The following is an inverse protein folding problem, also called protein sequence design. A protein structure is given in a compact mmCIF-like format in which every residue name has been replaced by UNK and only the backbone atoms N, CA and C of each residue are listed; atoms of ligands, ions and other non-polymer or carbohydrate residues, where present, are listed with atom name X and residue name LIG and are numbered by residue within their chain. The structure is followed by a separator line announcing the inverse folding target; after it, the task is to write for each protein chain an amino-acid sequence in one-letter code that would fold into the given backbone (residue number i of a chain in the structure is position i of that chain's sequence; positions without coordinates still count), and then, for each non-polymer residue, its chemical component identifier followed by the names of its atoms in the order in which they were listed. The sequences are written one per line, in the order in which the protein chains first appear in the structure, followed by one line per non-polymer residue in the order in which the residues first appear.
data_IF_799580892956
#
_entry.id   IF_799580892956
#
_cell.length_a   1.000
_cell.length_b   1.000
_cell.length_c   1.000
_cell.angle_alpha   90.00
_cell.angle_beta   90.00
_cell.angle_gamma   90.00
#
_symmetry.space_group_name_H-M   'P 1'
#
loop_
_entity.id
_entity.type
_entity.pdbx_description
1 polymer ?
#
# COMPACT_ATOMS: atom_id res chain seq x y z
N UNK A 1 21.59 1.77 6.98
CA UNK A 1 21.11 0.68 7.91
C UNK A 1 22.14 -0.68 7.45
N UNK A 2 22.83 -0.87 8.79
CA UNK A 2 23.54 -2.28 8.84
C UNK A 2 23.22 -3.56 9.64
N UNK A 3 23.06 -5.08 8.49
CA UNK A 3 21.87 -6.06 9.23
C UNK A 3 22.20 -6.72 10.63
N UNK A 4 23.84 -6.56 11.08
CA UNK A 4 24.25 -6.63 12.24
C UNK A 4 23.47 -5.85 13.33
N UNK A 5 23.20 -4.73 12.78
CA UNK A 5 23.03 -3.51 13.74
C UNK A 5 21.57 -3.67 14.84
N UNK A 6 20.66 -4.42 14.31
CA UNK A 6 19.51 -4.98 15.02
C UNK A 6 18.80 -3.06 14.99
N UNK A 7 19.19 -2.08 14.21
CA UNK A 7 18.16 -1.20 13.81
C UNK A 7 17.34 -1.08 13.14
N UNK A 8 16.31 -0.63 13.73
CA UNK A 8 14.72 -0.84 12.82
C UNK A 8 14.08 0.61 12.74
N UNK A 9 13.28 0.64 11.96
CA UNK A 9 12.54 2.07 11.27
C UNK A 9 11.21 2.18 11.81
N UNK A 10 10.82 2.56 12.43
CA UNK A 10 8.89 2.97 13.23
C UNK A 10 8.63 3.80 11.68
N UNK A 11 7.49 3.25 11.33
CA UNK A 11 6.40 4.33 10.92
C UNK A 11 5.93 4.96 12.09
N UNK A 12 5.83 6.66 11.09
CA UNK A 12 5.15 7.54 11.67
C UNK A 12 3.40 7.09 12.83
N UNK A 13 2.88 6.67 12.29
CA UNK A 13 2.05 5.96 13.12
C UNK A 13 2.25 4.31 13.79
N UNK A 14 3.09 3.97 13.72
CA UNK A 14 3.30 3.43 14.98
C UNK A 14 2.63 1.52 14.14
N UNK A 15 2.81 1.44 12.96
CA UNK A 15 1.84 0.09 12.65
C UNK A 15 2.81 -0.66 12.02
N UNK A 16 3.80 0.19 11.71
CA UNK A 16 5.31 -0.91 10.35
C UNK A 16 6.52 -0.61 10.94
N UNK A 17 7.27 -1.30 10.78
CA UNK A 17 8.57 -1.31 11.02
C UNK A 17 9.28 -2.16 10.02
N UNK A 18 10.68 -1.60 10.17
CA UNK A 18 11.16 -2.28 8.31
C UNK A 18 12.70 -1.94 9.53
N UNK A 19 13.43 -3.71 8.36
CA UNK A 19 14.59 -3.92 9.64
C UNK A 19 14.68 -5.23 8.78
N UNK A 20 16.58 -5.34 9.77
CA UNK A 20 16.84 -6.99 8.71
C UNK A 20 16.12 -7.32 9.86
N UNK A 21 15.86 -8.96 9.69
CA UNK A 21 15.73 -9.94 10.36
C UNK A 21 16.26 -11.47 9.79
N UNK A 22 17.15 -12.05 11.11
CA UNK A 22 17.60 -13.05 10.89
C UNK A 22 16.64 -14.06 10.08
N UNK A 23 17.53 -14.91 9.38
CA UNK A 23 16.41 -16.13 8.54
C UNK A 23 16.77 -17.43 9.75
N UNK A 24 15.43 -18.14 10.15
CA UNK A 24 15.59 -19.30 10.74
C UNK A 24 16.62 -20.39 10.08
N UNK A 25 16.75 -20.36 8.92
CA UNK A 25 17.32 -21.26 8.04
C UNK A 25 18.31 -21.16 7.60
N UNK A 26 19.08 -20.19 8.26
CA UNK A 26 21.09 -20.35 8.60
C UNK A 26 21.38 -19.05 8.85
N UNK A 27 22.54 -19.41 9.50
CA UNK A 27 23.35 -18.63 10.45
C UNK A 27 23.83 -17.79 9.60
N UNK A 28 23.91 -15.96 10.28
CA UNK A 28 24.56 -15.03 9.96
C UNK A 28 23.61 -14.66 8.64
N UNK A 29 22.89 -15.23 8.52
CA UNK A 29 21.94 -14.67 7.14
C UNK A 29 20.60 -13.95 7.57
N UNK A 30 20.60 -12.88 7.01
CA UNK A 30 19.29 -11.74 7.03
C UNK A 30 19.00 -11.73 6.28
N UNK A 31 17.16 -10.83 6.28
CA UNK A 31 16.30 -10.49 4.97
C UNK A 31 15.67 -9.13 5.74
N UNK A 32 15.95 -8.10 4.82
CA UNK A 32 15.22 -6.60 5.12
C UNK A 32 14.16 -7.21 4.66
N UNK A 33 13.06 -6.64 5.64
CA UNK A 33 11.32 -6.91 5.68
C UNK A 33 10.91 -6.45 6.76
N UNK A 34 9.58 -5.58 6.35
CA UNK A 34 8.25 -5.15 7.01
C UNK A 34 7.59 -5.75 7.75
N UNK A 35 7.28 -5.70 8.44
CA UNK A 35 5.98 -6.52 9.63
C UNK A 35 5.48 -5.47 10.36
N UNK A 36 4.50 -5.85 10.79
CA UNK A 36 3.85 -5.23 11.85
C UNK A 36 4.12 -4.67 13.21
N UNK A 37 4.28 -3.88 13.57
CA UNK A 37 4.60 -3.50 14.86
C UNK A 37 3.71 -3.59 16.31
N UNK A 38 4.65 -4.22 17.33
CA UNK A 38 4.11 -4.23 18.75
C UNK A 38 2.52 -4.69 18.27
N UNK A 39 2.65 -5.93 17.99
CA UNK A 39 1.43 -6.95 17.45
C UNK A 39 2.03 -8.07 18.84
N UNK A 40 0.54 -8.96 19.35
CA UNK A 40 0.76 -10.20 20.41
C UNK A 40 1.39 -11.63 19.53
N UNK A 41 2.34 -11.78 19.43
CA UNK A 41 2.94 -13.35 18.47
C UNK A 41 3.89 -13.21 17.99
N UNK A 42 4.33 -13.76 17.14
CA UNK A 42 5.28 -13.51 16.11
C UNK A 42 5.32 -12.51 15.24
N UNK A 43 6.30 -11.22 14.90
CA UNK A 43 6.42 -10.21 14.55
C UNK A 43 5.80 -10.65 12.80
N UNK A 44 4.64 -10.39 12.44
CA UNK A 44 4.26 -10.85 10.83
C UNK A 44 4.71 -10.10 9.69
N UNK A 45 5.48 -10.70 9.36
CA UNK A 45 6.12 -10.00 7.84
C UNK A 45 5.14 -10.70 6.63
N UNK A 46 4.95 -8.39 6.07
CA UNK A 46 3.93 -7.99 5.35
C UNK A 46 4.92 -8.14 3.55
N UNK A 47 6.11 -7.77 4.02
CA UNK A 47 6.67 -7.68 2.67
C UNK A 47 8.26 -8.17 2.78
N UNK A 48 9.28 -8.73 2.34
CA UNK A 48 10.87 -9.32 2.37
C UNK A 48 11.57 -8.72 1.33
N UNK A 49 12.45 -8.24 1.33
CA UNK A 49 13.58 -7.47 0.16
C UNK A 49 13.99 -8.72 -0.08
N UNK A 50 13.90 -9.49 -1.31
CA UNK A 50 15.00 -10.40 -2.16
C UNK A 50 14.85 -11.73 -1.29
N UNK A 51 13.22 -12.28 -0.78
CA UNK A 51 13.27 -13.27 0.27
C UNK A 51 14.20 -14.83 -0.25
N UNK A 52 14.16 -14.95 -1.25
CA UNK A 52 14.89 -16.01 -1.81
C UNK A 52 16.34 -16.00 -1.91
N UNK A 53 17.30 -15.09 -1.53
CA UNK A 53 18.67 -14.62 -2.10
C UNK A 53 19.06 -14.17 -0.12
N UNK A 54 19.01 -14.51 1.13
CA UNK A 54 19.37 -13.76 2.22
C UNK A 54 20.79 -13.25 2.17
N UNK A 55 21.07 -11.89 2.77
CA UNK A 55 22.02 -11.53 2.81
C UNK A 55 23.12 -11.68 3.82
N UNK A 56 24.16 -11.71 4.08
CA UNK A 56 25.39 -11.68 5.40
C UNK A 56 24.78 -10.35 6.44
N UNK A 57 25.83 -10.32 7.79
CA UNK A 57 25.43 -9.64 8.61
C UNK A 57 25.90 -7.92 8.40
N UNK A 58 27.47 -8.00 7.18
CA UNK A 58 27.70 -7.31 7.06
C UNK A 58 27.47 -5.80 6.06
N UNK A 59 26.28 -6.55 5.46
CA UNK A 59 24.73 -6.06 4.05
C UNK A 59 25.04 -4.58 4.77
N UNK A 60 24.89 -4.06 4.34
CA UNK A 60 24.04 -2.68 4.37
C UNK A 60 23.06 -2.26 3.87
N UNK A 61 21.67 -1.32 4.28
CA UNK A 61 20.75 -0.87 3.80
C UNK A 61 21.43 0.91 2.91
N UNK A 62 21.40 1.49 1.96
CA UNK A 62 21.64 2.73 1.94
C UNK A 62 20.37 3.16 0.68
N UNK A 63 20.46 4.69 0.36
CA UNK A 63 19.79 5.02 -0.60
C UNK A 63 20.69 6.14 -1.39
N UNK A 64 21.02 5.96 -2.48
CA UNK A 64 21.92 6.52 -3.38
C UNK A 64 21.55 7.97 -3.85
N UNK A 65 22.05 8.99 -4.42
CA UNK A 65 21.54 10.16 -4.68
C UNK A 65 20.82 10.63 -5.41
N UNK A 66 20.36 9.44 -6.28
CA UNK A 66 19.03 9.17 -7.49
C UNK A 66 17.77 8.70 -6.03
N UNK A 67 17.90 8.71 -5.69
CA UNK A 67 17.10 7.93 -4.56
C UNK A 67 16.15 6.50 -4.65
N UNK A 68 17.44 5.85 -5.23
CA UNK A 68 17.11 4.00 -5.46
C UNK A 68 17.72 3.89 -4.10
N UNK A 69 17.13 2.64 -3.44
CA UNK A 69 17.81 1.96 -2.58
C UNK A 69 18.09 0.73 -2.91
N UNK A 70 19.36 0.92 -2.43
CA UNK A 70 20.24 -0.45 -2.79
C UNK A 70 21.06 -1.44 -1.23
N UNK A 71 20.84 -2.55 -1.36
CA UNK A 71 21.56 -3.44 -0.54
C UNK A 71 23.16 -3.48 -0.79
N UNK A 72 23.83 -3.13 -0.16
CA UNK A 72 25.09 -3.18 0.10
C UNK A 72 25.74 -4.62 0.23
N UNK A 73 26.06 -5.53 -0.24
CA UNK A 73 26.99 -6.50 0.24
C UNK A 73 28.68 -6.14 0.15
N UNK A 74 28.99 -6.01 1.55
CA UNK A 74 30.46 -5.44 1.58
C UNK A 74 31.73 -6.69 1.04
N UNK A 75 31.27 -8.24 1.56
CA UNK A 75 32.02 -9.22 1.03
C UNK A 75 31.73 -9.77 -0.14
N UNK A 76 31.26 -9.30 -0.91
CA UNK A 76 30.63 -9.78 -2.30
C UNK A 76 30.60 -8.37 -3.36
N UNK A 77 31.00 -7.58 -2.87
CA UNK A 77 30.74 -5.89 -3.39
C UNK A 77 29.15 -6.05 -4.11
N UNK A 78 28.45 -7.02 -3.84
CA UNK A 78 27.04 -7.14 -4.45
C UNK A 78 26.31 -5.75 -4.60
N UNK A 79 25.87 -4.66 -5.26
CA UNK A 79 24.69 -4.24 -4.68
C UNK A 79 23.55 -4.79 -5.45
N UNK A 80 22.66 -5.61 -4.20
CA UNK A 80 21.31 -6.01 -4.80
C UNK A 80 20.37 -4.83 -4.91
N UNK A 81 19.38 -4.58 -6.39
CA UNK A 81 18.50 -3.33 -6.55
C UNK A 81 17.09 -4.04 -5.89
N UNK A 82 16.60 -3.38 -4.89
CA UNK A 82 15.48 -3.72 -4.29
C UNK A 82 14.06 -3.15 -5.30
N UNK A 83 13.67 -4.37 -6.10
CA UNK A 83 12.61 -3.96 -7.32
C UNK A 83 12.76 -5.17 -8.23
N UNK A 84 13.52 -5.69 -8.31
CA UNK A 84 13.75 -6.99 -9.45
C UNK A 84 12.63 -7.79 -9.14
N UNK A 85 11.80 -8.01 -8.15
CA UNK A 85 10.67 -8.98 -7.53
C UNK A 85 9.07 -9.24 -8.72
N UNK A 86 9.73 -10.45 -9.93
CA UNK A 86 8.07 -10.63 -10.55
C UNK A 86 7.10 -10.92 -9.28
N UNK A 87 6.02 -10.57 -9.11
CA UNK A 87 4.94 -10.58 -7.92
C UNK A 87 5.16 -12.02 -8.48
N UNK A 88 4.84 -12.78 -7.91
CA UNK A 88 4.52 -14.27 -8.25
C UNK A 88 2.66 -14.38 -7.89
N UNK A 89 1.79 -14.47 -8.53
CA UNK A 89 0.33 -14.08 -8.66
C UNK A 89 0.20 -15.56 -7.53
N UNK A 90 -0.30 -15.67 -6.52
CA UNK A 90 -0.95 -16.76 -5.83
C UNK A 90 -2.45 -16.84 -6.42
N UNK A 91 -2.72 -17.93 -7.61
CA UNK A 91 -3.53 -18.62 -7.86
C UNK A 91 -5.17 -18.58 -7.36
N UNK A 92 -4.75 -19.08 -5.78
CA UNK A 92 -5.92 -18.78 -5.34
C UNK A 92 -6.33 -17.71 -4.31
N UNK A 93 -5.65 -16.72 -4.29
CA UNK A 93 -6.20 -14.93 -4.05
C UNK A 93 -7.50 -14.95 -4.63
N UNK A 94 -8.76 -14.67 -3.99
CA UNK A 94 -10.19 -14.65 -4.72
C UNK A 94 -10.76 -13.16 -5.01
N UNK A 95 -9.84 -12.10 -4.67
CA UNK A 95 -9.98 -10.46 -5.05
C UNK A 95 -8.94 -9.77 -5.45
N UNK A 96 -8.66 -10.34 -6.89
CA UNK A 96 -7.49 -9.25 -7.46
C UNK A 96 -8.49 -7.91 -8.15
N UNK A 97 -8.50 -6.82 -7.41
CA UNK A 97 -9.28 -5.40 -7.77
C UNK A 97 -8.41 -4.65 -9.27
N UNK A 98 -7.16 -4.63 -9.34
CA UNK A 98 -5.67 -4.25 -9.50
C UNK A 98 -4.88 -4.89 -10.02
N UNK A 99 -4.53 -4.45 -11.29
CA UNK A 99 -3.65 -5.36 -12.22
C UNK A 99 -2.78 -4.80 -13.07
N UNK A 100 -1.37 -4.25 -12.45
CA UNK A 100 -0.85 -3.87 -14.24
C UNK A 100 0.24 -5.27 -14.66
N UNK A 101 -0.21 -5.57 -16.04
CA UNK A 101 -0.03 -6.34 -16.89
C UNK A 101 1.84 -6.43 -17.05
N UNK A 102 2.57 -5.15 -16.84
CA UNK A 102 3.73 -5.02 -16.73
C UNK A 102 4.80 -4.61 -15.22
N UNK A 103 5.83 -5.11 -14.92
CA UNK A 103 6.40 -4.49 -13.61
C UNK A 103 6.92 -2.98 -14.10
N UNK A 104 6.49 -2.60 -12.75
CA UNK A 104 7.16 -0.47 -13.20
C UNK A 104 9.04 -1.02 -12.65
N UNK A 105 9.49 -0.39 -13.80
CA UNK A 105 10.90 -0.39 -13.40
C UNK A 105 11.36 0.65 -12.75
N UNK A 106 10.88 2.15 -12.92
CA UNK A 106 11.44 3.13 -12.57
C UNK A 106 10.35 4.14 -12.61
N UNK A 107 10.40 5.42 -11.54
CA UNK A 107 9.86 6.75 -11.67
C UNK A 107 10.48 8.01 -11.71
N UNK A 108 10.78 7.99 -12.92
CA UNK A 108 11.49 9.48 -13.28
C UNK A 108 11.45 11.07 -12.98
N UNK A 109 12.15 11.57 -12.69
CA UNK A 109 11.92 13.06 -11.96
C UNK A 109 10.94 13.73 -12.74
N UNK A 110 10.79 13.52 -13.78
CA UNK A 110 9.71 13.93 -14.86
C UNK A 110 8.59 14.01 -14.39
N UNK A 111 8.15 12.44 -13.88
CA UNK A 111 7.01 12.04 -13.79
C UNK A 111 6.20 10.68 -14.45
N UNK A 112 7.22 10.69 -15.45
CA UNK A 112 7.26 9.68 -16.25
C UNK A 112 7.73 7.77 -15.12
N UNK A 113 6.70 7.31 -15.84
CA UNK A 113 6.98 5.39 -15.26
C UNK A 113 7.01 4.68 -16.25
N UNK A 114 8.68 4.17 -16.14
CA UNK A 114 8.88 3.19 -17.29
C UNK A 114 8.86 1.63 -16.83
N UNK A 115 8.31 0.71 -17.51
CA UNK A 115 7.58 -0.87 -17.55
C UNK A 115 8.39 -1.61 -18.13
N UNK A 116 8.60 -2.90 -18.02
CA UNK A 116 9.67 -3.78 -18.29
C UNK A 116 9.13 -3.77 -19.58
N UNK A 117 7.87 -3.96 -20.37
CA UNK A 117 7.37 -3.66 -21.64
C UNK A 117 8.32 -2.57 -22.71
N UNK A 118 8.73 -1.84 -21.67
CA UNK A 118 8.79 -0.39 -22.38
C UNK A 118 7.54 0.82 -22.82
N UNK A 119 7.01 -0.04 -21.61
CA UNK A 119 5.25 0.89 -22.09
C UNK A 119 5.82 2.20 -20.75
N UNK A 120 5.59 3.22 -20.92
CA UNK A 120 5.30 4.33 -20.26
C UNK A 120 3.90 4.75 -19.59
N UNK A 121 4.05 4.88 -18.28
CA UNK A 121 2.67 6.09 -17.70
C UNK A 121 3.15 7.17 -17.07
N UNK A 122 2.37 8.04 -17.60
CA UNK A 122 2.53 9.01 -16.89
C UNK A 122 1.75 10.12 -16.00
N UNK A 123 2.49 10.62 -15.05
CA UNK A 123 1.76 11.42 -14.06
C UNK A 123 0.98 12.47 -14.32
N UNK A 124 0.03 13.31 -14.12
CA UNK A 124 -0.25 14.71 -14.41
C UNK A 124 0.18 16.11 -14.27
N UNK A 125 1.08 16.16 -13.67
CA UNK A 125 2.56 17.05 -13.41
C UNK A 125 3.13 16.80 -13.93
N UNK A 126 3.10 15.78 -15.47
CA UNK A 126 4.42 15.67 -16.77
C UNK A 126 5.29 16.52 -16.66
N UNK A 127 6.46 16.72 -16.41
CA UNK A 127 7.20 18.10 -16.69
C UNK A 127 7.46 18.88 -15.57
N UNK A 128 6.54 19.23 -15.05
CA UNK A 128 6.68 20.58 -13.84
C UNK A 128 7.49 20.04 -12.92
N UNK A 129 8.58 21.10 -12.86
CA UNK A 129 9.62 21.36 -12.00
C UNK A 129 9.24 21.96 -10.63
N UNK A 130 10.46 21.68 -10.00
CA UNK A 130 10.12 21.85 -8.08
C UNK A 130 9.44 20.62 -7.56
N UNK A 131 9.36 19.60 -8.65
CA UNK A 131 8.74 18.48 -7.59
C UNK A 131 9.49 17.11 -7.24
N UNK A 132 9.53 16.55 -6.45
CA UNK A 132 9.84 15.20 -5.88
C UNK A 132 8.39 13.54 -5.91
N UNK A 133 8.80 13.12 -6.82
CA UNK A 133 7.49 12.56 -6.53
C UNK A 133 7.50 10.80 -5.99
N UNK A 134 7.07 10.10 -5.80
CA UNK A 134 7.22 8.84 -4.78
C UNK A 134 5.35 7.86 -5.25
N UNK A 135 5.83 6.91 -5.51
CA UNK A 135 4.82 5.73 -5.90
C UNK A 135 5.13 5.16 -4.38
N UNK A 136 3.28 5.06 -4.14
CA UNK A 136 2.65 4.91 -2.95
C UNK A 136 1.53 4.06 -2.34
N UNK A 137 1.53 3.31 -1.55
CA UNK A 137 0.38 2.65 -1.79
C UNK A 137 -0.52 2.67 -0.36
N UNK A 138 -1.41 3.49 -0.14
CA UNK A 138 -2.00 3.65 0.46
C UNK A 138 -2.85 3.01 1.44
N UNK A 139 -3.39 3.04 2.54
CA UNK A 139 -4.06 2.30 3.83
C UNK A 139 -5.34 1.85 2.97
N UNK A 140 -6.08 2.72 2.30
CA UNK A 140 -6.62 1.84 1.13
C UNK A 140 -6.57 0.89 0.13
N UNK A 141 -5.06 0.65 0.15
CA UNK A 141 -4.60 -0.73 -0.96
C UNK A 141 -4.56 -0.26 -2.47
N UNK A 142 -4.86 1.28 -2.44
CA UNK A 142 -5.16 2.22 -3.48
C UNK A 142 -3.49 2.26 -4.18
N UNK A 143 -3.13 2.33 -5.37
CA UNK A 143 -1.44 2.44 -5.48
C UNK A 143 -1.34 3.77 -6.32
N UNK A 144 -0.69 4.73 -5.32
CA UNK A 144 -0.50 6.32 -6.30
C UNK A 144 0.93 6.56 -6.65
N UNK A 145 0.70 7.68 -7.29
CA UNK A 145 1.91 8.95 -7.63
C UNK A 145 1.72 10.00 -6.59
N UNK A 146 2.62 10.12 -5.54
CA UNK A 146 2.33 11.43 -4.72
C UNK A 146 3.67 12.23 -5.22
N UNK A 147 3.33 13.44 -5.52
CA UNK A 147 4.10 14.66 -5.93
C UNK A 147 4.01 15.45 -4.57
N UNK A 148 5.23 15.88 -4.42
CA UNK A 148 5.50 16.62 -3.33
C UNK A 148 6.37 18.18 -3.93
N UNK A 149 5.32 19.18 -3.72
CA UNK A 149 6.13 20.23 -4.29
C UNK A 149 7.07 20.67 -3.07
N UNK A 150 8.49 21.36 -3.51
CA UNK A 150 9.32 21.93 -2.77
C UNK A 150 8.84 23.17 -2.07
N UNK A 151 8.74 24.04 -3.00
CA UNK A 151 7.99 25.23 -2.62
C UNK A 151 6.93 25.22 -1.78
N UNK A 152 6.00 24.66 -1.52
CA UNK A 152 4.68 24.99 -0.93
C UNK A 152 4.92 24.12 -0.20
N UNK A 153 5.43 23.07 -0.02
CA UNK A 153 5.60 21.57 1.17
C UNK A 153 4.62 21.25 1.27
N UNK A 154 3.84 20.97 0.14
CA UNK A 154 2.67 20.30 0.35
C UNK A 154 2.34 18.45 -0.81
N UNK A 155 2.01 18.10 -0.51
CA UNK A 155 1.78 16.67 -1.30
C UNK A 155 0.62 17.04 -1.86
N UNK A 156 0.56 15.98 -3.15
CA UNK A 156 -0.63 16.08 -4.27
C UNK A 156 -0.24 14.20 -5.03
N UNK A 157 -1.41 14.23 -4.63
CA UNK A 157 -1.78 13.00 -6.05
C UNK A 157 -1.91 13.12 -7.35
N UNK A 158 -0.72 12.84 -8.22
CA UNK A 158 -1.21 12.74 -9.89
C UNK A 158 -0.89 11.68 -10.49
N UNK A 159 -1.40 10.17 -9.97
CA UNK A 159 -1.70 9.29 -10.45
C UNK A 159 -2.50 8.45 -9.80
N UNK A 160 -3.00 7.93 -9.93
CA UNK A 160 -4.02 6.36 -9.18
C UNK A 160 -4.13 5.58 -10.00
N UNK A 161 -3.39 4.34 -9.11
CA UNK A 161 -4.09 3.11 -10.17
C UNK A 161 -5.55 2.71 -10.09
N UNK A 162 -6.49 2.77 -9.64
CA UNK A 162 -7.84 2.61 -9.05
C UNK A 162 -8.40 3.95 -9.10
N UNK A 163 -9.03 4.86 -10.65
CA UNK A 163 -10.04 6.41 -10.04
C UNK A 163 -10.98 6.28 -9.13
N UNK A 164 -11.82 4.92 -9.46
CA UNK A 164 -13.17 4.90 -8.90
C UNK A 164 -13.07 3.79 -7.87
N UNK A 165 -12.52 3.95 -6.57
CA UNK A 165 -12.58 2.95 -5.44
C UNK A 165 -13.95 2.41 -4.88
N UNK A 166 -15.32 3.01 -5.39
CA UNK A 166 -16.72 2.62 -5.45
C UNK A 166 -16.56 1.15 -6.52
N UNK A 167 -15.69 1.25 -7.66
CA UNK A 167 -15.82 0.19 -8.41
C UNK A 167 -15.21 -1.38 -7.69
N UNK A 168 -14.46 -0.88 -6.59
CA UNK A 168 -13.92 -2.40 -6.22
C UNK A 168 -14.76 -3.05 -4.94
N UNK A 169 -15.17 -4.29 -5.01
CA UNK A 169 -15.61 -4.49 -4.41
C UNK A 169 -15.74 -4.68 -2.83
N UNK A 170 -16.31 -4.47 -1.90
CA UNK A 170 -16.24 -4.14 -0.25
C UNK A 170 -15.63 -3.58 0.04
N UNK A 171 -15.41 -2.07 -1.00
CA UNK A 171 -15.16 -1.16 -0.58
C UNK A 171 -15.84 -0.42 0.58
N UNK A 172 -16.97 -0.86 1.04
CA UNK A 172 -17.54 -0.34 2.01
C UNK A 172 -18.94 -1.60 2.43
N UNK A 173 -18.81 -1.69 4.02
CA UNK A 173 -19.45 -2.75 4.42
C UNK A 173 -20.74 -2.99 3.95
N UNK A 174 -21.28 -3.87 4.79
CA UNK A 174 -23.16 -4.30 4.03
C UNK A 174 -23.89 -3.23 4.32
N UNK A 175 -24.83 -2.75 3.32
CA UNK A 175 -25.95 -2.22 3.22
C UNK A 175 -26.10 -0.50 3.27
N UNK A 176 -24.53 -0.73 2.82
CA UNK A 176 -24.04 1.14 2.67
C UNK A 176 -24.45 1.34 1.46
N UNK A 177 -23.94 2.71 0.40
CA UNK A 177 -24.23 2.88 -0.33
C UNK A 177 -22.25 3.45 -0.75
N UNK A 178 -21.68 3.17 -1.32
CA UNK A 178 -20.33 3.86 -1.97
C UNK A 178 -20.25 4.92 -2.47
N UNK A 179 -20.05 6.20 -2.07
CA UNK A 179 -19.77 7.11 -3.35
C UNK A 179 -18.41 8.11 -3.58
N UNK A 180 -18.20 8.16 -4.50
CA UNK A 180 -17.08 9.05 -4.93
C UNK A 180 -16.55 10.70 -4.03
N UNK A 181 -15.72 10.97 -3.70
CA UNK A 181 -15.49 12.32 -3.38
C UNK A 181 -14.23 13.03 -4.27
N UNK A 182 -14.21 13.57 -5.33
CA UNK A 182 -13.17 13.76 -6.11
C UNK A 182 -12.89 15.30 -5.51
N UNK A 183 -13.28 15.84 -4.34
CA UNK A 183 -12.97 17.47 -3.79
C UNK A 183 -11.78 17.19 -2.57
N UNK A 184 -11.50 15.53 -2.40
CA UNK A 184 -10.51 15.34 -0.79
C UNK A 184 -9.22 14.38 -1.53
N UNK A 185 -8.92 13.92 -0.71
CA UNK A 185 -7.51 12.96 -0.39
C UNK A 185 -8.14 11.93 -0.36
N UNK A 186 -9.07 11.41 0.35
CA UNK A 186 -9.82 10.38 0.00
C UNK A 186 -10.71 10.15 -0.89
N UNK A 187 -10.44 9.28 -2.26
CA UNK A 187 -11.59 9.33 -3.35
C UNK A 187 -12.95 8.58 -3.14
N UNK A 188 -13.60 8.28 -1.13
CA UNK A 188 -14.49 7.49 -1.65
C UNK A 188 -14.96 7.70 0.15
N UNK A 189 -16.25 7.45 0.42
CA UNK A 189 -17.42 7.41 1.55
C UNK A 189 -18.16 6.79 1.26
N UNK A 190 -18.58 6.32 2.59
CA UNK A 190 -19.43 4.69 2.82
C UNK A 190 -20.90 6.27 3.54
N UNK A 191 -22.09 5.82 2.91
CA UNK A 191 -23.54 6.60 3.53
C UNK A 191 -24.72 5.46 3.33
N UNK A 192 -25.35 5.68 4.62
CA UNK A 192 -26.21 4.40 4.56
C UNK A 192 -27.58 5.51 3.86
N UNK A 193 -28.12 4.18 3.27
CA UNK A 193 -29.13 4.65 2.69
C UNK A 193 -30.75 5.07 3.31
N UNK A 194 -31.68 6.08 2.22
CA UNK A 194 -32.88 6.19 3.16
C UNK A 194 -33.32 4.75 3.73
N UNK A 195 -34.02 4.95 4.98
CA UNK A 195 -34.43 3.51 6.04
C UNK A 195 -33.27 2.80 6.44
N UNK A 196 -32.27 3.27 6.68
CA UNK A 196 -31.09 2.38 7.00
C UNK A 196 -30.74 3.54 8.20
N UNK A 197 -29.82 2.81 9.20
CA UNK A 197 -28.88 3.66 10.26
C UNK A 197 -27.49 2.63 10.48
N UNK A 198 -26.89 3.61 10.76
CA UNK A 198 -25.30 3.10 11.16
C UNK A 198 -25.34 2.11 12.42
N UNK A 199 -24.69 1.08 12.23
CA UNK A 199 -24.04 0.13 12.93
C UNK A 199 -23.81 0.24 14.11
N UNK A 200 -23.91 0.39 15.35
CA UNK A 200 -23.34 1.11 16.40
C UNK A 200 -22.48 -0.12 17.21
N UNK A 201 -22.55 -1.49 16.46
CA UNK A 201 -21.67 -2.26 17.42
C UNK A 201 -19.91 -2.33 16.62
N UNK A 202 -19.54 -2.15 17.32
CA UNK A 202 -17.72 -1.78 17.63
C UNK A 202 -17.29 -2.77 16.27
N UNK A 203 -17.54 -4.14 16.55
CA UNK A 203 -17.22 -5.40 15.05
C UNK A 203 -17.36 -4.73 13.64
N UNK A 204 -18.16 -3.61 13.69
CA UNK A 204 -18.89 -4.03 11.99
C UNK A 204 -19.23 -2.25 11.80
N UNK A 205 -17.80 -1.73 12.35
CA UNK A 205 -17.99 0.01 12.08
C UNK A 205 -18.03 0.57 11.34
N UNK A 206 -18.71 -0.12 9.69
CA UNK A 206 -18.66 0.71 8.17
C UNK A 206 -19.97 -0.31 7.76
N UNK A 207 -20.90 -0.43 8.44
CA UNK A 207 -22.29 -1.16 7.90
C UNK A 207 -23.37 -0.42 8.51
N UNK A 208 -24.41 -0.35 7.74
CA UNK A 208 -25.76 -0.11 8.21
C UNK A 208 -26.80 -1.10 8.04
N UNK A 209 -27.69 -0.84 9.11
CA UNK A 209 -28.74 -1.84 9.70
C UNK A 209 -30.06 -1.25 9.29
N UNK A 210 -30.87 -1.83 9.08
CA UNK A 210 -32.70 -1.16 8.77
C UNK A 210 -32.88 -0.65 10.21
N UNK A 211 -33.54 0.55 9.78
CA UNK A 211 -34.27 1.43 11.33
C UNK A 211 -35.53 0.62 11.34
N UNK A 212 -36.48 -0.23 10.61
CA UNK A 212 -37.63 -0.82 11.19
C UNK A 212 -37.60 -1.72 10.83
N UNK A 213 -36.92 -2.67 11.84
CA UNK A 213 -37.14 -4.51 11.53
C UNK A 213 -38.24 -5.01 10.80
N UNK A 214 -37.92 -5.73 10.02
CA UNK A 214 -38.67 -6.85 9.36
C UNK A 214 -39.99 -7.50 10.43
N UNK A 215 -40.81 -7.24 10.21
CA UNK A 215 -41.98 -8.18 11.40
C UNK A 215 -42.47 -8.80 10.32
N UNK A 216 -42.52 -10.21 10.72
CA UNK A 216 -43.13 -11.03 9.62
C UNK A 216 -44.46 -10.95 9.82
N UNK A 217 -45.55 -10.51 10.46
CA UNK A 217 -46.59 -9.96 10.60
C UNK A 217 -47.63 -8.87 9.14
N UNK A 218 -47.32 -9.65 8.01
CA UNK A 218 -47.49 -8.99 6.57
C UNK A 218 -48.55 -8.36 6.60
N UNK A 219 -49.45 -7.95 7.91
CA UNK A 219 -50.66 -6.82 7.84
C UNK A 219 -50.88 -5.45 7.66
N UNK A 220 -49.62 -4.63 8.29
CA UNK A 220 -49.34 -3.40 8.90
C UNK A 220 -48.14 -2.74 8.33
N UNK A 221 -47.67 -3.14 7.71
CA UNK A 221 -46.63 -2.37 6.98
C UNK A 221 -47.30 -1.55 6.16
N UNK A 222 -47.67 -0.04 6.38
CA UNK A 222 -48.02 0.99 5.85
C UNK A 222 -46.53 2.09 5.36
N UNK A 223 -46.46 1.74 4.29
CA UNK A 223 -45.24 2.94 3.47
C UNK A 223 -46.05 4.24 4.13
N UNK A 224 -45.18 5.07 4.50
CA UNK A 224 -44.95 6.41 4.88
C UNK A 224 -44.91 7.17 3.83
#
# INVERSE_FOLDING_TARGET
MVAYSNKILVSRNKVFVAGFKPTPSALNRYIFSIWYYNISGNNTIVWSANANSPITDDSSLGISDNGVFHLIESSSSRNLLLGSSSATRNPNSTSLYWSNENTFIKLEANGVVTQDNGATLVSSDFDEQNKSRRLTLDDDGNLRIQSFDIKTREFTVVWLAVQEMCTVHGTCGDNTICMNDASNTDPTFCVCPSGFKNNTNVNESNSCVIKTPWNNNHGNTKFL
#
